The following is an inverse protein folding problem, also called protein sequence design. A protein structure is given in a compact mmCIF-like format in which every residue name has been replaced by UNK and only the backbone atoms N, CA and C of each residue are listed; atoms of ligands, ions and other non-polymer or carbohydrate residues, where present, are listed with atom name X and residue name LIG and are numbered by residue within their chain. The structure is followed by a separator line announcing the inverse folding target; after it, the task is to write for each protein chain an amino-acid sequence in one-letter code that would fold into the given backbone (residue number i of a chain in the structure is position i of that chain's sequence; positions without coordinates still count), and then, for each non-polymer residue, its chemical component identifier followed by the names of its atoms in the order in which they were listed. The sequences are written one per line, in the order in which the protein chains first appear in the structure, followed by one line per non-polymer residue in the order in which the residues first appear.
data_IF_477056009554
#
_entry.id   IF_477056009554
#
_cell.length_a   1.000
_cell.length_b   1.000
_cell.length_c   1.000
_cell.angle_alpha   90.00
_cell.angle_beta   90.00
_cell.angle_gamma   90.00
#
_symmetry.space_group_name_H-M   'P 1'
#
loop_
_entity.id
_entity.type
_entity.pdbx_description
1 polymer ?
#
# COMPACT_ATOMS: atom_id res chain seq x y z
N UNK A 1 -28.64 3.17 7.25
CA UNK A 1 -28.59 3.31 8.58
C UNK A 1 -28.93 1.87 9.44
N UNK A 2 -30.58 1.92 9.26
CA UNK A 2 -31.23 1.17 10.02
C UNK A 2 -30.54 -0.57 9.85
N UNK A 3 -30.32 -1.23 8.48
CA UNK A 3 -29.93 -2.18 7.51
C UNK A 3 -28.48 -2.67 8.95
N UNK A 4 -27.44 -1.93 8.84
CA UNK A 4 -26.35 -2.02 9.33
C UNK A 4 -26.59 -1.80 10.67
N UNK A 5 -26.99 -1.40 11.06
CA UNK A 5 -27.50 -1.88 12.99
C UNK A 5 -28.31 -2.84 13.19
N UNK A 6 -29.25 -3.44 12.64
CA UNK A 6 -29.59 -5.23 12.21
C UNK A 6 -28.84 -5.84 12.24
N UNK A 7 -27.77 -5.67 11.17
CA UNK A 7 -27.05 -6.91 11.08
C UNK A 7 -25.67 -7.26 11.87
N UNK A 8 -25.69 -5.79 12.71
CA UNK A 8 -24.82 -5.81 13.78
C UNK A 8 -25.38 -6.39 15.32
N UNK A 9 -26.82 -6.08 15.25
CA UNK A 9 -27.92 -6.95 16.44
C UNK A 9 -28.04 -8.79 16.23
N UNK A 10 -28.19 -8.54 14.78
CA UNK A 10 -28.14 -9.87 14.24
C UNK A 10 -26.81 -10.66 14.85
N UNK A 11 -25.85 -10.69 14.60
CA UNK A 11 -24.37 -10.58 14.88
C UNK A 11 -24.17 -10.93 16.30
N UNK A 12 -24.38 -9.54 17.07
CA UNK A 12 -24.14 -9.91 18.54
C UNK A 12 -24.82 -10.62 19.06
N UNK A 13 -26.31 -10.94 18.73
CA UNK A 13 -27.02 -12.26 19.12
C UNK A 13 -26.24 -13.63 18.95
N UNK A 14 -25.83 -13.24 17.96
CA UNK A 14 -25.64 -15.47 17.33
C UNK A 14 -24.65 -15.08 16.37
N UNK A 15 -23.30 -14.55 16.76
CA UNK A 15 -22.43 -14.75 15.68
C UNK A 15 -21.61 -16.45 14.85
N UNK A 16 -21.64 -17.18 15.60
CA UNK A 16 -22.04 -18.49 14.71
C UNK A 16 -22.69 -18.75 13.53
N UNK A 17 -24.38 -18.58 14.04
CA UNK A 17 -25.56 -18.42 13.51
C UNK A 17 -24.92 -17.63 12.42
N UNK A 18 -24.80 -16.55 12.39
CA UNK A 18 -24.71 -15.51 11.18
C UNK A 18 -23.77 -16.06 10.21
N UNK A 19 -22.17 -16.05 10.46
CA UNK A 19 -21.23 -16.94 10.70
C UNK A 19 -21.95 -18.19 9.07
N UNK A 20 -22.19 -18.96 9.61
CA UNK A 20 -22.95 -20.23 9.16
C UNK A 20 -23.72 -19.67 8.11
N UNK A 21 -24.81 -18.72 8.40
CA UNK A 21 -25.76 -18.43 7.22
C UNK A 21 -25.06 -17.40 6.13
N UNK A 22 -23.81 -16.47 6.20
CA UNK A 22 -23.13 -16.02 5.13
C UNK A 22 -21.72 -16.53 5.08
N UNK A 23 -21.81 -18.05 5.52
CA UNK A 23 -20.44 -18.89 4.86
C UNK A 23 -20.17 -18.72 3.74
N UNK A 24 -20.81 -18.85 2.61
CA UNK A 24 -20.48 -18.90 1.09
C UNK A 24 -20.15 -17.18 0.18
N UNK A 25 -20.64 -15.99 1.08
CA UNK A 25 -20.13 -14.63 1.31
C UNK A 25 -18.99 -15.23 1.73
N UNK A 26 -18.47 -15.30 2.85
CA UNK A 26 -17.26 -15.56 3.34
C UNK A 26 -15.87 -16.32 2.10
N UNK A 27 -16.13 -17.20 1.91
CA UNK A 27 -15.86 -18.14 0.93
C UNK A 27 -15.40 -17.42 -0.59
N UNK A 28 -16.50 -16.73 -1.08
CA UNK A 28 -16.62 -15.90 -2.67
C UNK A 28 -15.83 -14.96 -2.59
N UNK A 29 -15.79 -13.96 -1.59
CA UNK A 29 -15.59 -12.71 -1.20
C UNK A 29 -13.95 -12.78 -1.70
N UNK A 30 -13.16 -13.57 -0.74
CA UNK A 30 -11.51 -13.46 -1.24
C UNK A 30 -11.56 -13.84 -2.72
N UNK A 31 -11.78 -14.79 -2.87
CA UNK A 31 -12.31 -15.29 -4.69
C UNK A 31 -12.25 -14.35 -5.59
N UNK A 32 -13.26 -12.94 -5.75
CA UNK A 32 -13.25 -12.13 -6.20
C UNK A 32 -12.66 -11.00 -6.02
N UNK A 33 -12.16 -11.00 -4.76
CA UNK A 33 -10.90 -9.90 -4.68
C UNK A 33 -9.96 -10.00 -5.17
N UNK A 34 -9.17 -11.27 -5.24
CA UNK A 34 -8.01 -11.74 -5.87
C UNK A 34 -7.51 -12.28 -7.42
N UNK A 35 -9.21 -12.37 -7.61
CA UNK A 35 -9.30 -12.77 -9.03
C UNK A 35 -9.34 -11.58 -9.65
N UNK A 36 -10.25 -10.20 -9.58
CA UNK A 36 -9.81 -9.24 -9.91
C UNK A 36 -8.48 -8.08 -9.76
N UNK A 37 -7.94 -8.18 -8.47
CA UNK A 37 -6.58 -7.71 -8.26
C UNK A 37 -5.31 -8.30 -9.89
N UNK A 38 -5.88 -10.00 -9.75
CA UNK A 38 -5.25 -10.44 -10.69
C UNK A 38 -4.87 -9.95 -11.99
N UNK A 39 -6.35 -10.06 -12.23
CA UNK A 39 -7.10 -9.14 -13.41
C UNK A 39 -5.98 -7.94 -14.09
N UNK A 40 -6.21 -7.01 -13.12
CA UNK A 40 -5.90 -5.71 -12.99
C UNK A 40 -4.22 -5.60 -13.19
N UNK A 41 -3.80 -6.26 -12.63
CA UNK A 41 -2.43 -6.62 -13.04
C UNK A 41 -1.96 -7.27 -14.23
N UNK A 42 -2.53 -8.16 -14.53
CA UNK A 42 -2.13 -8.69 -15.90
C UNK A 42 -2.81 -7.65 -17.23
N UNK A 43 -3.86 -6.85 -16.82
CA UNK A 43 -4.19 -6.37 -17.73
C UNK A 43 -3.22 -4.60 -17.97
N UNK A 44 -2.44 -4.22 -17.02
CA UNK A 44 -1.58 -3.23 -16.94
C UNK A 44 -0.22 -4.13 -17.63
N UNK A 45 0.25 -4.98 -18.00
CA UNK A 45 0.86 -5.13 -18.87
C UNK A 45 0.43 -5.71 -20.96
N UNK A 46 -0.99 -6.18 -20.72
CA UNK A 46 -1.89 -6.06 -22.08
C UNK A 46 -2.91 -7.47 -21.74
N UNK A 47 -4.00 -6.83 -22.12
CA UNK A 47 -5.58 -7.46 -22.40
C UNK A 47 -4.79 -8.89 -22.65
N UNK A 48 -3.81 -9.19 -23.36
CA UNK A 48 -4.11 -10.80 -24.27
C UNK A 48 -3.40 -11.54 -23.29
N UNK A 49 -2.79 -10.99 -21.92
CA UNK A 49 -2.10 -11.88 -20.89
C UNK A 49 -3.40 -12.66 -19.62
N UNK A 50 -4.53 -11.95 -19.61
CA UNK A 50 -5.21 -12.35 -19.19
C UNK A 50 -5.59 -14.22 -18.93
N UNK A 51 -5.22 -14.63 -20.44
CA UNK A 51 -5.14 -16.27 -20.14
C UNK A 51 -4.11 -17.09 -19.71
N UNK A 52 -3.25 -16.16 -18.65
CA UNK A 52 -2.19 -16.38 -18.05
C UNK A 52 -2.25 -16.75 -16.63
N UNK A 53 -3.79 -16.34 -16.55
CA UNK A 53 -4.22 -16.02 -15.12
C UNK A 53 -4.23 -17.43 -14.08
N UNK A 54 -3.99 -17.27 -12.66
CA UNK A 54 -3.22 -18.31 -12.28
C UNK A 54 -4.95 -18.61 -11.04
N UNK A 55 -5.54 -19.49 -11.12
CA UNK A 55 -6.65 -19.85 -10.63
C UNK A 55 -6.34 -20.48 -8.89
N UNK A 56 -5.28 -21.47 -8.74
CA UNK A 56 -4.26 -21.26 -7.29
C UNK A 56 -3.68 -20.10 -6.38
N UNK A 57 -3.56 -19.07 -6.92
CA UNK A 57 -3.53 -17.84 -6.02
C UNK A 57 -4.50 -16.91 -5.85
N UNK A 58 -5.71 -17.05 -6.63
CA UNK A 58 -6.86 -16.18 -6.19
C UNK A 58 -7.23 -16.16 -4.83
N UNK A 59 -7.42 -16.85 -4.07
CA UNK A 59 -7.78 -16.93 -2.65
C UNK A 59 -6.73 -16.36 -1.67
N UNK A 60 -5.17 -17.05 -2.10
CA UNK A 60 -4.02 -16.49 -1.08
C UNK A 60 -4.44 -14.76 -1.23
N UNK A 61 -4.45 -14.27 -2.47
CA UNK A 61 -4.32 -13.13 -2.70
C UNK A 61 -5.24 -12.23 -2.18
N UNK A 62 -6.59 -12.79 -2.73
CA UNK A 62 -7.79 -12.48 -2.46
C UNK A 62 -8.12 -12.32 -0.68
N UNK A 63 -7.33 -13.11 0.27
CA UNK A 63 -7.55 -12.88 1.81
C UNK A 63 -6.24 -12.15 1.95
N UNK A 64 -5.09 -11.50 1.27
CA UNK A 64 -4.41 -10.93 1.99
C UNK A 64 -4.91 -9.50 1.27
N UNK A 65 -5.51 -9.09 0.36
CA UNK A 65 -6.36 -7.49 0.28
C UNK A 65 -7.57 -7.55 1.21
N UNK A 66 -8.24 -8.92 1.07
CA UNK A 66 -9.61 -8.86 2.44
C UNK A 66 -8.41 -8.33 3.72
N UNK A 67 -7.49 -8.82 4.32
CA UNK A 67 -6.53 -8.61 5.32
C UNK A 67 -6.79 -7.00 5.28
N UNK A 68 -6.09 -6.17 4.20
CA UNK A 68 -5.40 -4.98 4.32
C UNK A 68 -6.98 -4.08 4.11
N UNK A 69 -7.94 -4.46 3.58
CA UNK A 69 -8.92 -4.02 3.74
C UNK A 69 -10.07 -4.02 4.95
N UNK A 70 -9.71 -4.75 5.80
CA UNK A 70 -10.18 -4.70 7.24
C UNK A 70 -9.84 -4.26 8.16
N UNK A 71 -8.23 -4.09 7.93
CA UNK A 71 -7.48 -3.14 8.62
C UNK A 71 -7.63 -1.59 8.57
N UNK A 72 -8.26 -1.26 7.22
CA UNK A 72 -8.18 0.21 6.81
C UNK A 72 -9.62 0.23 7.47
N UNK A 73 -10.63 -0.75 7.06
CA UNK A 73 -12.21 -0.92 7.53
C UNK A 73 -12.25 -0.12 9.24
N UNK A 74 -11.45 -0.73 10.01
CA UNK A 74 -11.99 -0.53 11.29
C UNK A 74 -11.03 0.64 11.65
N UNK A 75 -9.67 1.13 10.65
CA UNK A 75 -9.08 2.60 10.64
C UNK A 75 -10.14 3.11 11.01
N UNK A 76 -10.75 3.61 9.61
CA UNK A 76 -11.96 4.77 9.21
C UNK A 76 -13.13 4.48 10.16
N UNK A 77 -13.01 3.26 10.55
CA UNK A 77 -14.23 3.60 12.00
C UNK A 77 -13.67 3.87 13.26
N UNK A 78 -12.60 3.85 13.58
CA UNK A 78 -11.91 4.30 14.59
C UNK A 78 -12.05 5.81 14.52
N UNK A 79 -11.29 6.05 13.29
CA UNK A 79 -12.01 7.94 13.14
C UNK A 79 -13.09 8.74 12.83
N UNK A 80 -13.86 7.43 12.50
CA UNK A 80 -14.90 8.32 12.50
C UNK A 80 -15.93 8.21 14.03
N UNK A 81 -15.34 7.15 14.87
CA UNK A 81 -15.85 7.02 16.12
C UNK A 81 -15.14 8.32 17.18
N UNK A 82 -13.91 8.57 16.81
CA UNK A 82 -13.90 9.76 17.74
C UNK A 82 -14.16 10.88 16.95
N UNK A 83 -14.14 10.83 15.56
CA UNK A 83 -14.98 12.67 14.90
C UNK A 83 -16.28 12.82 15.75
N UNK A 84 -17.28 11.60 15.78
CA UNK A 84 -18.87 11.96 16.16
C UNK A 84 -18.27 12.08 17.68
N UNK A 85 -17.32 11.70 18.85
CA UNK A 85 -17.31 11.73 20.14
C UNK A 85 -16.94 13.37 20.00
N UNK A 86 -15.95 13.52 19.38
CA UNK A 86 -15.64 15.12 19.37
C UNK A 86 -17.11 16.53 18.85
N UNK A 87 -17.64 15.91 18.11
CA UNK A 87 -18.67 16.94 17.89
C UNK A 87 -19.75 16.90 18.90
N UNK A 88 -19.83 15.79 19.72
CA UNK A 88 -20.93 15.21 20.33
C UNK A 88 -20.35 16.74 22.00
N UNK A 89 -19.18 16.28 22.11
CA UNK A 89 -18.36 17.24 23.45
C UNK A 89 -18.66 18.72 23.15
N UNK A 90 -18.21 18.71 21.63
CA UNK A 90 -18.49 20.65 21.61
C UNK A 90 -19.96 21.04 21.74
N UNK A 91 -21.06 20.78 21.70
CA UNK A 91 -22.29 21.20 21.93
C UNK A 91 -22.47 21.42 23.51
N UNK A 92 -21.49 20.41 24.15
CA UNK A 92 -21.77 20.23 25.56
C UNK A 92 -21.01 21.58 26.35
N UNK A 93 -19.73 21.41 25.87
CA UNK A 93 -18.82 22.92 26.17
C UNK A 93 -19.22 24.11 25.77
N UNK A 94 -20.28 24.26 24.54
CA UNK A 94 -20.74 25.54 24.17
C UNK A 94 -21.54 25.98 25.11
N UNK A 95 -22.48 25.31 25.75
CA UNK A 95 -23.82 25.18 26.68
C UNK A 95 -22.79 25.56 28.42
N UNK A 96 -21.62 25.61 28.81
CA UNK A 96 -20.72 25.50 29.81
C UNK A 96 -19.75 26.14 29.96
N UNK A 97 -19.25 26.94 29.16
CA UNK A 97 -18.21 26.96 29.52
C UNK A 97 -17.84 28.46 28.80
N UNK A 98 -17.55 29.93 29.62
CA UNK A 98 -17.53 31.04 28.94
C UNK A 98 -15.97 31.17 28.70
N UNK A 99 -15.97 31.23 27.20
CA UNK A 99 -15.06 31.31 26.45
C UNK A 99 -14.15 32.41 26.54
N UNK A 100 -13.33 31.88 27.55
CA UNK A 100 -12.11 32.63 27.95
C UNK A 100 -11.30 33.57 26.32
N UNK A 101 -11.11 35.01 25.83
CA UNK A 101 -10.76 35.24 24.71
C UNK A 101 -9.44 34.30 24.65
N UNK A 102 -9.50 34.45 23.19
CA UNK A 102 -8.94 33.67 22.02
C UNK A 102 -7.72 34.23 22.29
N UNK A 103 -6.53 33.09 22.21
CA UNK A 103 -4.91 33.53 22.18
C UNK A 103 -4.13 33.53 21.01
N UNK A 104 -3.84 34.55 20.48
CA UNK A 104 -3.08 34.18 19.24
C UNK A 104 -1.92 33.09 19.27
N UNK A 105 -1.13 32.88 20.18
CA UNK A 105 -0.26 32.22 20.47
C UNK A 105 -0.39 30.71 20.53
N UNK A 106 -1.12 30.14 21.24
CA UNK A 106 -2.32 29.22 21.30
C UNK A 106 -2.09 28.67 19.70
N UNK A 107 -3.24 29.45 19.17
CA UNK A 107 -3.33 29.20 17.12
C UNK A 107 -2.18 29.25 16.78
N UNK A 108 -0.88 29.91 16.58
CA UNK A 108 0.22 29.24 16.57
C UNK A 108 0.71 28.36 16.51
N UNK A 109 0.48 27.83 17.78
CA UNK A 109 1.61 26.47 18.08
C UNK A 109 0.71 25.58 17.78
N UNK A 110 -0.62 25.40 17.71
CA UNK A 110 -1.62 24.22 17.46
C UNK A 110 -1.70 24.19 15.62
N UNK A 111 -1.07 25.34 15.02
CA UNK A 111 -0.18 25.24 13.34
C UNK A 111 0.74 24.35 13.30
N UNK A 112 1.92 24.72 13.81
CA UNK A 112 3.14 24.59 13.92
C UNK A 112 2.81 22.71 14.18
N UNK A 113 1.85 22.57 15.58
CA UNK A 113 2.02 21.21 15.44
C UNK A 113 1.35 20.11 14.57
N UNK A 114 0.30 20.85 14.21
CA UNK A 114 -0.70 20.20 12.89
C UNK A 114 0.32 20.01 11.66
N UNK A 115 1.40 20.94 11.36
CA UNK A 115 2.12 20.70 10.42
C UNK A 115 3.29 19.59 10.86
N UNK A 116 3.80 20.05 12.14
CA UNK A 116 4.57 18.35 12.21
C UNK A 116 3.71 17.40 12.20
N UNK A 117 3.20 16.77 12.39
CA UNK A 117 1.89 15.97 12.33
C UNK A 117 2.03 15.58 10.64
N UNK A 118 1.32 16.26 9.91
CA UNK A 118 1.89 15.85 8.61
C UNK A 118 3.37 15.73 8.11
N UNK A 119 4.64 16.49 8.65
CA UNK A 119 5.92 16.19 8.49
C UNK A 119 5.95 14.57 8.87
N UNK A 120 5.41 14.26 10.15
CA UNK A 120 5.52 12.85 10.89
C UNK A 120 4.88 11.69 10.28
N UNK A 121 3.81 12.00 9.64
CA UNK A 121 3.31 11.03 8.52
C UNK A 121 3.83 10.62 7.44
N UNK A 122 4.83 12.11 7.15
CA UNK A 122 5.38 11.86 5.70
C UNK A 122 6.80 10.28 6.17
N UNK A 123 7.16 11.21 7.19
CA UNK A 123 8.56 10.39 7.32
C UNK A 123 8.42 8.83 7.71
N UNK A 124 6.90 8.29 8.76
CA UNK A 124 6.17 7.03 9.35
C UNK A 124 6.53 6.27 7.89
N UNK A 125 5.52 6.71 6.85
CA UNK A 125 5.02 6.16 5.48
C UNK A 125 6.58 5.81 4.41
N UNK A 126 7.38 7.13 4.87
CA UNK A 126 8.55 6.79 3.61
C UNK A 126 9.16 5.27 4.39
N UNK A 127 9.47 5.59 6.18
CA UNK A 127 10.21 4.61 6.76
C UNK A 127 9.28 2.71 6.82
N UNK A 128 8.12 2.70 6.87
CA UNK A 128 7.16 1.74 6.82
C UNK A 128 7.77 1.17 5.39
N UNK A 129 7.46 1.75 3.90
CA UNK A 129 7.37 2.12 3.11
C UNK A 129 8.95 1.43 2.70
N UNK A 130 9.78 1.94 2.73
CA UNK A 130 11.09 1.22 2.81
C UNK A 130 11.81 0.16 3.09
N UNK A 131 11.00 -0.65 4.81
CA UNK A 131 10.94 -1.74 5.51
C UNK A 131 9.64 -2.46 5.36
N UNK A 132 8.80 -2.53 4.08
CA UNK A 132 7.77 -3.29 4.04
C UNK A 132 7.69 -4.41 3.96
N UNK A 133 9.04 -5.29 3.90
CA UNK A 133 9.55 -6.73 3.75
C UNK A 133 9.29 -7.34 5.49
N UNK A 134 9.21 -6.38 6.28
CA UNK A 134 9.12 -6.85 7.55
C UNK A 134 8.02 -7.14 7.95
N UNK A 135 7.92 -7.77 8.43
CA UNK A 135 6.09 -8.45 8.67
C UNK A 135 5.55 -7.57 10.11
N UNK A 136 6.42 -7.00 10.50
CA UNK A 136 6.10 -6.00 11.66
C UNK A 136 5.80 -4.42 11.23
N UNK A 137 6.79 -3.75 10.24
CA UNK A 137 6.07 -2.72 9.40
C UNK A 137 4.87 -2.81 8.84
N UNK A 138 4.59 -3.99 8.07
CA UNK A 138 3.71 -4.73 7.17
C UNK A 138 1.96 -4.02 8.34
N UNK A 139 2.23 -4.79 9.45
CA UNK A 139 1.21 -4.59 10.36
C UNK A 139 1.33 -3.13 11.03
N UNK A 140 1.67 -2.68 11.42
CA UNK A 140 2.29 -1.47 12.16
C UNK A 140 2.18 -0.56 11.12
N UNK A 141 2.00 -0.25 9.67
CA UNK A 141 1.74 0.94 9.09
C UNK A 141 0.86 1.28 8.77
N UNK A 142 -0.62 0.94 9.07
CA UNK A 142 -1.98 1.35 9.10
C UNK A 142 -2.31 1.98 10.25
N UNK A 143 -2.27 1.55 11.96
CA UNK A 143 -2.25 1.57 13.04
C UNK A 143 -1.38 3.01 13.33
N UNK A 144 -0.05 2.91 12.84
CA UNK A 144 0.37 4.29 13.29
C UNK A 144 0.22 5.08 12.66
N UNK A 145 -0.50 5.45 10.90
CA UNK A 145 -0.58 6.56 10.48
C UNK A 145 -2.13 6.78 11.16
N UNK A 146 -2.73 6.22 11.22
CA UNK A 146 -4.44 6.65 11.86
C UNK A 146 -3.80 6.83 13.03
N UNK A 147 -3.02 6.48 14.09
CA UNK A 147 -2.94 7.36 15.30
C UNK A 147 -2.70 8.74 15.43
N UNK A 148 -1.45 8.73 14.16
CA UNK A 148 -1.22 10.31 13.90
C UNK A 148 -2.36 11.04 13.65
N UNK A 149 -3.03 10.50 12.57
CA UNK A 149 -4.02 11.47 11.78
C UNK A 149 -5.07 11.87 12.53
N UNK A 150 -5.63 11.29 13.92
CA UNK A 150 -6.70 11.37 14.77
C UNK A 150 -5.42 12.63 15.67
N UNK A 151 -4.63 12.18 15.78
CA UNK A 151 -3.70 13.44 16.96
C UNK A 151 -3.96 14.87 16.11
N UNK A 152 -3.43 14.58 14.54
CA UNK A 152 -3.82 15.85 13.67
C UNK A 152 -4.89 16.59 14.00
N UNK A 153 -6.15 15.52 13.54
CA UNK A 153 -7.55 16.07 13.69
C UNK A 153 -7.81 16.70 14.91
N UNK A 154 -7.62 15.71 15.68
CA UNK A 154 -7.52 16.32 17.49
C UNK A 154 -7.35 17.28 17.68
N UNK A 155 -6.28 18.02 17.69
CA UNK A 155 -5.18 19.13 17.62
C UNK A 155 -5.76 20.07 16.41
N UNK A 156 -6.49 20.10 15.39
CA UNK A 156 -7.04 20.90 14.41
C UNK A 156 -8.16 21.18 15.14
N UNK A 157 -9.21 20.55 15.69
CA UNK A 157 -10.61 20.61 16.32
C UNK A 157 -9.77 21.62 17.14
N UNK A 158 -9.41 21.29 18.50
CA UNK A 158 -9.06 22.39 19.81
C UNK A 158 -8.41 23.87 18.97
N UNK A 159 -7.95 23.62 18.26
CA UNK A 159 -7.12 24.88 17.40
C UNK A 159 -8.82 25.81 17.00
N UNK A 160 -9.46 24.91 16.17
CA UNK A 160 -10.86 25.86 16.03
C UNK A 160 -11.54 26.18 17.34
N UNK A 161 -11.56 25.42 18.27
CA UNK A 161 -12.05 25.85 19.19
C UNK A 161 -11.65 27.24 20.30
N UNK A 162 -10.33 27.44 20.43
CA UNK A 162 -9.59 28.28 21.01
C UNK A 162 -9.37 29.61 20.52
N UNK A 163 -9.55 29.84 19.16
CA UNK A 163 -9.61 30.75 18.29
C UNK A 163 -10.73 30.90 17.42
N UNK A 164 -12.08 30.92 17.93
CA UNK A 164 -13.70 31.21 17.97
C UNK A 164 -13.89 32.89 17.49
N UNK A 165 -12.87 33.66 18.47
CA UNK A 165 -13.59 35.00 18.07
C UNK A 165 -12.62 35.87 16.99
N UNK A 166 -11.88 34.89 16.49
CA UNK A 166 -11.11 35.48 15.00
C UNK A 166 -11.79 35.35 14.42
N UNK A 167 -11.99 36.91 13.46
CA UNK A 167 -13.41 36.94 12.70
C UNK A 167 -12.80 35.74 10.91
N UNK A 168 -11.41 35.69 11.06
CA UNK A 168 -10.88 34.49 9.75
C UNK A 168 -11.08 33.47 9.82
N UNK A 169 -11.24 32.75 11.40
CA UNK A 169 -11.37 31.83 11.60
C UNK A 169 -13.50 31.23 11.66
N UNK A 170 -14.03 31.94 11.83
CA UNK A 170 -15.30 31.79 10.99
C UNK A 170 -15.38 31.11 9.54
N UNK A 171 -14.76 31.61 8.67
CA UNK A 171 -14.43 31.40 7.52
C UNK A 171 -13.67 30.01 7.87
N UNK A 172 -13.28 29.58 8.45
CA UNK A 172 -12.26 28.19 8.42
C UNK A 172 -13.30 27.19 9.36
N UNK A 173 -14.42 27.67 10.02
CA UNK A 173 -15.20 27.00 10.46
C UNK A 173 -16.04 25.86 9.90
N UNK A 174 -16.53 26.70 8.63
CA UNK A 174 -17.26 25.99 7.50
C UNK A 174 -16.67 25.29 6.16
N UNK A 175 -15.14 25.59 6.79
CA UNK A 175 -14.22 24.85 5.79
C UNK A 175 -13.59 23.46 6.56
N UNK A 176 -13.76 23.39 7.96
CA UNK A 176 -13.55 22.32 9.08
C UNK A 176 -14.55 21.27 8.53
N UNK A 177 -15.67 21.51 8.39
CA UNK A 177 -16.84 20.67 8.18
C UNK A 177 -16.60 19.69 7.15
N UNK A 178 -15.80 20.22 5.88
CA UNK A 178 -14.73 19.21 5.08
C UNK A 178 -13.95 19.09 5.38
N UNK A 179 -13.07 18.91 6.47
CA UNK A 179 -11.84 18.78 6.92
C UNK A 179 -11.72 16.98 6.98
N UNK A 180 -12.93 16.47 7.30
CA UNK A 180 -13.29 14.70 7.68
C UNK A 180 -13.16 14.16 6.01
N UNK A 181 -13.60 15.10 5.21
CA UNK A 181 -13.48 14.70 3.70
C UNK A 181 -11.64 14.45 3.10
N UNK A 182 -11.15 15.73 3.52
CA UNK A 182 -9.72 15.61 3.41
C UNK A 182 -8.82 14.52 4.25
N UNK A 183 -8.88 14.29 5.27
CA UNK A 183 -8.86 13.30 6.06
C UNK A 183 -8.69 12.05 5.76
N UNK A 184 -9.84 11.98 5.23
CA UNK A 184 -10.52 10.20 4.26
C UNK A 184 -9.60 10.58 3.13
N UNK A 185 -9.50 11.19 2.42
CA UNK A 185 -8.72 11.54 1.02
C UNK A 185 -7.30 10.85 1.55
N UNK A 186 -6.52 11.55 2.43
CA UNK A 186 -5.61 11.37 2.51
C UNK A 186 -5.10 10.45 3.25
N UNK A 187 -6.16 9.00 4.05
CA UNK A 187 -6.06 7.74 4.36
C UNK A 187 -6.43 7.19 3.11
N UNK A 188 -7.02 7.32 2.13
CA UNK A 188 -7.22 6.47 0.38
C UNK A 188 -6.02 6.30 -0.33
N UNK A 189 -4.96 7.65 0.12
CA UNK A 189 -4.20 8.01 -1.04
C UNK A 189 -3.04 6.96 -0.45
N UNK A 190 -3.24 7.33 0.63
CA UNK A 190 -2.15 6.21 1.61
C UNK A 190 -1.88 4.64 1.63
N UNK A 191 -3.19 4.46 1.07
CA UNK A 191 -3.62 2.90 1.08
C UNK A 191 -3.04 2.83 -0.28
N UNK A 192 -3.62 3.49 -1.47
CA UNK A 192 -3.12 3.26 -2.28
C UNK A 192 -1.62 3.70 -2.84
N UNK A 193 -0.86 3.97 -2.29
CA UNK A 193 0.56 4.51 -2.39
C UNK A 193 1.06 3.28 -1.71
N UNK A 194 0.78 2.70 -0.53
CA UNK A 194 1.19 1.37 0.23
C UNK A 194 0.72 0.19 -0.74
N UNK A 195 -0.67 -0.30 -1.30
CA UNK A 195 -0.75 -1.00 -2.28
C UNK A 195 0.38 -1.30 -3.50
N UNK A 196 0.92 0.05 -4.09
CA UNK A 196 1.71 -0.20 -5.13
C UNK A 196 3.13 -0.55 -4.74
N UNK A 197 3.43 -0.14 -3.68
CA UNK A 197 4.76 -0.29 -3.05
C UNK A 197 5.10 -1.75 -2.72
N UNK A 198 3.44 -2.11 -1.98
CA UNK A 198 3.25 -3.47 -1.38
C UNK A 198 3.56 -4.86 -3.34
N UNK A 199 2.90 -4.13 -3.84
CA UNK A 199 3.06 -4.78 -5.29
C UNK A 199 4.61 -5.71 -5.52
N UNK A 200 5.44 -4.11 -5.51
CA UNK A 200 6.47 -3.91 -6.16
C UNK A 200 7.43 -4.99 -4.61
N UNK A 201 7.11 -4.91 -4.11
CA UNK A 201 7.67 -5.97 -3.03
C UNK A 201 7.81 -7.41 -3.14
N UNK A 202 6.61 -7.70 -3.07
CA UNK A 202 5.86 -8.75 -2.95
C UNK A 202 5.43 -9.67 -4.44
N UNK A 203 6.00 -8.84 -5.25
CA UNK A 203 6.31 -9.72 -6.77
C UNK A 203 7.38 -10.31 -6.91
N UNK A 204 8.37 -10.45 -5.96
CA UNK A 204 9.24 -11.47 -5.74
C UNK A 204 10.37 -10.97 -5.20
N UNK A 205 10.27 -12.29 -3.77
CA UNK A 205 10.94 -11.80 -2.50
C UNK A 205 12.40 -12.35 -2.62
N UNK A 206 13.14 -11.29 -2.53
CA UNK A 206 15.00 -11.24 -2.33
C UNK A 206 15.41 -12.38 -2.16
N UNK A 207 14.82 -12.87 -1.32
CA UNK A 207 15.63 -14.25 -0.72
C UNK A 207 15.43 -15.12 -1.51
N UNK A 208 14.80 -15.03 -2.93
CA UNK A 208 14.25 -16.62 -3.33
C UNK A 208 15.31 -16.81 -4.08
N UNK A 209 16.53 -18.01 -3.98
CA UNK A 209 17.42 -18.84 -4.75
C UNK A 209 17.58 -19.08 -6.17
N UNK A 210 16.39 -19.61 -6.41
CA UNK A 210 15.79 -19.55 -8.09
C UNK A 210 15.66 -18.33 -8.69
N UNK A 211 16.03 -16.90 -8.37
CA UNK A 211 15.97 -15.90 -8.90
C UNK A 211 17.24 -15.85 -9.65
N UNK A 212 18.53 -16.53 -9.50
CA UNK A 212 19.11 -16.49 -9.69
C UNK A 212 19.18 -17.52 -11.35
N UNK A 213 18.54 -18.58 -10.52
CA UNK A 213 18.55 -19.27 -12.20
C UNK A 213 17.76 -18.40 -13.20
N UNK A 214 16.35 -18.06 -12.78
CA UNK A 214 15.95 -16.88 -13.87
C UNK A 214 16.61 -15.87 -14.45
N UNK A 215 17.21 -15.30 -13.70
CA UNK A 215 18.71 -14.27 -14.27
C UNK A 215 19.51 -14.92 -15.24
N UNK A 216 19.90 -15.70 -14.82
CA UNK A 216 20.99 -17.07 -15.88
C UNK A 216 20.04 -17.50 -17.33
N UNK A 217 19.23 -17.92 -17.11
CA UNK A 217 18.39 -18.07 -18.06
C UNK A 217 18.11 -16.96 -18.78
N UNK A 218 17.52 -15.63 -17.93
CA UNK A 218 16.93 -14.48 -19.44
C UNK A 218 18.59 -13.67 -19.85
N UNK A 219 19.65 -13.92 -19.25
CA UNK A 219 21.00 -13.46 -19.78
C UNK A 219 21.65 -14.57 -20.90
N UNK A 220 21.07 -15.75 -21.61
CA UNK A 220 21.74 -16.74 -22.02
C UNK A 220 20.55 -16.57 -23.40
N UNK A 221 19.09 -15.59 -23.63
CA UNK A 221 18.51 -15.57 -24.15
C UNK A 221 18.51 -14.56 -25.12
N UNK A 222 19.09 -13.50 -24.48
CA UNK A 222 19.20 -12.23 -24.91
C UNK A 222 20.87 -11.29 -24.03
N UNK A 223 22.17 -11.44 -25.06
CA UNK A 223 23.09 -10.36 -24.66
C UNK A 223 23.19 -9.15 -23.63
N UNK A 224 21.58 -8.89 -23.89
CA UNK A 224 20.96 -8.08 -22.74
C UNK A 224 21.60 -8.26 -21.30
N UNK A 225 21.99 -7.32 -20.82
CA UNK A 225 22.08 -7.30 -19.17
C UNK A 225 20.56 -6.75 -18.26
N UNK A 226 19.59 -6.00 -19.03
CA UNK A 226 18.80 -5.46 -18.56
C UNK A 226 17.53 -5.71 -18.78
N UNK A 227 16.97 -6.60 -18.36
CA UNK A 227 15.74 -6.82 -17.78
C UNK A 227 15.13 -6.71 -16.72
N UNK A 228 13.35 -6.73 -16.95
CA UNK A 228 12.53 -6.09 -15.42
C UNK A 228 11.78 -7.15 -15.43
N UNK A 229 11.34 -8.13 -14.05
CA UNK A 229 9.88 -8.65 -14.08
C UNK A 229 8.74 -7.97 -14.03
N UNK A 230 7.75 -8.30 -15.04
CA UNK A 230 6.68 -7.52 -14.93
C UNK A 230 5.12 -8.04 -13.95
N UNK A 231 5.54 -9.65 -13.83
CA UNK A 231 4.83 -10.44 -13.22
C UNK A 231 4.91 -11.55 -13.16
N UNK A 232 4.52 -12.19 -11.83
CA UNK A 232 5.25 -13.56 -11.33
C UNK A 232 3.72 -14.63 -10.44
N UNK A 233 3.46 -15.47 -11.12
CA UNK A 233 2.38 -16.65 -10.74
C UNK A 233 2.92 -17.74 -10.48
N UNK A 234 2.30 -18.79 -9.70
CA UNK A 234 2.87 -20.17 -9.35
C UNK A 234 3.35 -20.93 -11.00
N UNK A 235 2.77 -20.82 -12.07
CA UNK A 235 3.07 -20.92 -13.32
C UNK A 235 4.01 -20.03 -14.11
N UNK A 236 3.60 -18.84 -14.58
CA UNK A 236 4.52 -17.77 -15.09
C UNK A 236 4.84 -16.91 -14.83
N UNK A 237 6.29 -16.54 -15.21
CA UNK A 237 7.21 -15.31 -14.89
C UNK A 237 7.34 -14.37 -16.28
N UNK A 238 6.59 -13.41 -16.19
CA UNK A 238 6.98 -12.42 -17.50
C UNK A 238 7.77 -11.36 -17.33
N UNK A 239 8.63 -11.23 -18.31
CA UNK A 239 10.35 -10.76 -18.59
C UNK A 239 10.17 -9.90 -19.32
N UNK A 240 10.13 -8.56 -19.00
CA UNK A 240 10.65 -7.86 -19.86
C UNK A 240 11.74 -7.51 -20.38
N UNK A 241 12.49 -7.32 -21.23
CA UNK A 241 13.61 -7.42 -22.01
C UNK A 241 13.83 -5.52 -22.93
N UNK A 242 14.63 -4.93 -22.32
CA UNK A 242 15.25 -3.52 -22.61
C UNK A 242 16.86 -3.81 -24.03
N UNK A 243 15.89 -3.41 -25.18
CA UNK A 243 17.01 -3.38 -26.55
C UNK A 243 18.08 -2.60 -26.53
N UNK A 244 19.36 -2.41 -25.91
CA UNK A 244 19.93 -1.22 -26.10
C UNK A 244 20.32 -0.91 -27.51
N UNK A 245 20.19 -1.78 -28.55
CA UNK A 245 20.69 -1.92 -29.91
C UNK A 245 19.68 -0.98 -30.23
N UNK A 246 20.13 0.35 -31.04
CA UNK A 246 19.15 0.50 -32.46
C UNK A 246 19.11 0.09 -33.14
N UNK A 247 18.54 -0.42 -34.32
CA UNK A 247 18.23 -1.29 -35.29
C UNK A 247 19.24 -0.69 -36.58
N UNK A 248 19.47 -1.00 -37.91
CA UNK A 248 20.76 -0.67 -38.42
C UNK A 248 20.03 0.92 -39.36
N UNK A 249 18.92 1.53 -38.91
CA UNK A 249 17.93 2.29 -39.09
C UNK A 249 17.92 3.80 -38.16
N UNK A 250 18.36 2.91 -37.05
CA UNK A 250 18.44 3.87 -36.20
C UNK A 250 16.93 4.09 -35.06
N UNK A 251 16.20 3.06 -35.41
CA UNK A 251 14.68 3.06 -34.73
C UNK A 251 14.81 2.49 -33.85
N UNK A 252 14.22 2.62 -32.51
CA UNK A 252 14.19 2.13 -31.30
C UNK A 252 13.45 0.67 -31.19
N UNK A 253 14.04 -0.77 -31.23
CA UNK A 253 13.79 -1.55 -31.31
C UNK A 253 12.59 -1.85 -29.87
N UNK A 254 11.16 -2.32 -30.33
CA UNK A 254 9.86 -2.36 -29.50
C UNK A 254 10.89 -3.03 -27.79
N UNK A 255 10.10 -2.99 -26.73
CA UNK A 255 11.01 -3.85 -25.94
C UNK A 255 10.46 -5.38 -25.78
N UNK A 256 10.75 -6.54 -25.82
CA UNK A 256 10.15 -7.75 -25.63
C UNK A 256 9.79 -8.13 -24.43
N UNK A 257 8.49 -8.91 -24.43
CA UNK A 257 8.42 -10.05 -23.18
C UNK A 257 8.06 -11.33 -23.67
N UNK A 258 8.75 -11.62 -22.94
CA UNK A 258 9.00 -13.33 -22.92
C UNK A 258 8.43 -14.29 -21.37
N UNK A 259 7.59 -14.99 -21.61
CA UNK A 259 6.79 -15.52 -20.66
C UNK A 259 7.61 -17.40 -20.64
N UNK A 260 7.87 -17.54 -19.10
CA UNK A 260 9.21 -17.98 -18.55
C UNK A 260 7.90 -19.11 -18.33
N UNK A 261 8.18 -20.40 -17.93
CA UNK A 261 7.15 -21.61 -17.13
C UNK A 261 8.32 -21.13 -16.06
N UNK A 262 7.25 -21.27 -14.62
CA UNK A 262 7.93 -21.04 -13.63
C UNK A 262 8.84 -22.62 -13.24
N UNK A 263 8.35 -23.71 -13.51
CA UNK A 263 9.05 -25.16 -13.47
C UNK A 263 10.81 -25.56 -14.26
N UNK A 264 10.63 -24.53 -15.20
CA UNK A 264 11.97 -23.94 -15.86
C UNK A 264 12.84 -23.24 -14.74
N UNK A 265 12.74 -22.53 -13.71
CA UNK A 265 13.13 -22.11 -12.93
C UNK A 265 14.10 -22.59 -12.14
N UNK A 266 13.22 -23.57 -11.58
CA UNK A 266 13.65 -25.15 -10.69
C UNK A 266 14.71 -25.75 -11.44
N UNK A 267 15.40 -25.90 -12.68
CA UNK A 267 16.08 -26.40 -13.15
C UNK A 267 17.77 -25.91 -13.01
N UNK A 268 18.12 -26.22 -12.00
CA UNK A 268 19.86 -25.74 -11.67
C UNK A 268 20.79 -26.00 -12.72
N UNK A 269 20.58 -27.17 -13.58
CA UNK A 269 21.19 -26.95 -14.90
C UNK A 269 21.71 -25.66 -15.79
N UNK A 270 20.31 -25.18 -15.57
CA UNK A 270 20.37 -23.69 -16.98
C UNK A 270 21.72 -22.99 -16.45
N UNK A 271 22.48 -22.85 -15.03
CA UNK A 271 23.48 -21.90 -14.93
C UNK A 271 24.26 -22.64 -14.72
N UNK A 272 24.90 -24.46 -15.00
CA UNK A 272 26.09 -24.72 -14.84
C UNK A 272 27.25 -24.73 -15.84
N UNK A 273 26.83 -23.80 -16.49
CA UNK A 273 28.34 -23.04 -17.77
C UNK A 273 28.60 -22.33 -16.91
N UNK A 274 27.92 -21.10 -16.33
CA UNK A 274 28.23 -19.74 -16.20
C UNK A 274 28.40 -19.34 -14.64
N UNK A 275 28.59 -20.27 -13.70
CA UNK A 275 28.78 -20.13 -12.32
C UNK A 275 30.19 -19.65 -12.34
N UNK A 276 30.68 -20.12 -12.87
CA UNK A 276 32.38 -20.18 -13.01
C UNK A 276 32.80 -18.37 -13.17
N UNK A 277 32.21 -17.86 -13.92
CA UNK A 277 32.90 -16.38 -14.29
C UNK A 277 31.93 -15.51 -13.29
N UNK A 278 30.83 -16.10 -12.77
CA UNK A 278 30.24 -14.77 -11.52
C UNK A 278 30.67 -14.99 -10.41
N UNK A 279 31.67 -16.15 -10.14
CA UNK A 279 32.32 -16.08 -8.79
C UNK A 279 33.61 -15.02 -8.56
N UNK A 280 34.03 -15.20 -9.47
CA UNK A 280 35.08 -14.04 -10.02
C UNK A 280 34.33 -12.30 -9.85
N UNK A 281 33.50 -12.12 -10.26
CA UNK A 281 32.35 -10.85 -10.76
C UNK A 281 31.94 -10.20 -8.96
N UNK A 282 31.43 -11.38 -9.09
CA UNK A 282 30.47 -11.36 -7.43
C UNK A 282 30.85 -10.45 -6.19
N UNK A 283 32.44 -11.45 -5.73
CA UNK A 283 33.06 -11.16 -4.99
C UNK A 283 33.27 -9.54 -5.07
N UNK A 284 33.67 -8.94 -6.33
CA UNK A 284 33.78 -6.96 -6.64
C UNK A 284 32.31 -6.79 -6.41
N UNK A 285 31.51 -6.96 -6.62
CA UNK A 285 29.86 -6.42 -6.66
C UNK A 285 29.46 -6.50 -5.23
N UNK A 286 29.64 -7.20 -4.90
CA UNK A 286 29.24 -7.12 -3.25
C UNK A 286 29.36 -6.17 -2.29
N UNK A 287 30.85 -5.85 -2.34
CA UNK A 287 31.08 -4.50 -2.00
C UNK A 287 30.75 -3.37 -2.30
N UNK A 288 30.41 -3.15 -3.86
CA UNK A 288 29.81 -1.74 -4.21
C UNK A 288 28.53 -1.51 -4.14
N UNK A 289 27.70 -2.73 -3.68
CA UNK A 289 26.07 -2.96 -3.73
C UNK A 289 25.52 -2.12 -2.48
N UNK A 290 26.77 -1.97 -1.66
CA UNK A 290 26.80 -1.67 -0.70
C UNK A 290 27.13 -0.13 -0.12
N UNK A 291 27.28 0.38 -0.81
CA UNK A 291 27.38 2.07 -1.19
C UNK A 291 25.98 2.41 -1.96
N UNK A 292 25.34 3.37 -1.68
CA UNK A 292 24.37 4.17 -1.99
C UNK A 292 24.28 4.99 -2.97
N UNK A 293 24.46 4.22 -4.74
CA UNK A 293 24.50 5.87 -5.93
C UNK A 293 24.25 6.76 -5.50
N UNK A 294 25.10 8.09 -4.58
CA UNK A 294 24.25 9.63 -4.89
C UNK A 294 24.50 9.72 -6.44
N UNK A 295 23.29 10.46 -6.54
CA UNK A 295 22.75 10.48 -8.17
C UNK A 295 23.25 12.24 -7.81
N UNK A 296 24.52 12.36 -8.22
CA UNK A 296 24.65 13.97 -8.69
C UNK A 296 23.25 14.53 -9.97
#
# INVERSE_FOLDING_TARGET
MNELIEIYRTFKKSPLKYLKNNLNLIIILPALLGGLWQLIELSRISFSFIRFFSVSQIIPDGLLILLFLIIFTISVFILFYFWKKLDNDDEEVENNVTIKKGNALFAILFILLFFGCIVLVAYCNNYFIKNIESLISLFLYLPVNIVITLFAFAFLGYSVLHCKDIEILNHLKKVASNISIVFISVQIIMLISFMVQFHNVFLLPAELKNVDNLICKAEKVEDSANFEILYSNDKYIFVRYYKSAKDRNGKHRQNEIRIFRFEDLLDDTACIGNKRIRKEFVKDSIKDSKIPMIKD
#
